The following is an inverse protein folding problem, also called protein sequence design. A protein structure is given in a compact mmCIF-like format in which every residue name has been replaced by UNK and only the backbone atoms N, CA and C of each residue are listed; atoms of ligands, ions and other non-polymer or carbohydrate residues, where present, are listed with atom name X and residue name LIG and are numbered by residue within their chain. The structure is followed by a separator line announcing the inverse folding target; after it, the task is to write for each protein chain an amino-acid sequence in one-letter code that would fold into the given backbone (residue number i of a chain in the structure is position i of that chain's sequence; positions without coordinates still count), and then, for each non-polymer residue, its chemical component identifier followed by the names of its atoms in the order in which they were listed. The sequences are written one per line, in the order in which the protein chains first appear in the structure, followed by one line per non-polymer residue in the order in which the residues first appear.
data_IF_292814172342
#
_entry.id   IF_292814172342
#
_cell.length_a   1.000
_cell.length_b   1.000
_cell.length_c   1.000
_cell.angle_alpha   90.00
_cell.angle_beta   90.00
_cell.angle_gamma   90.00
#
_symmetry.space_group_name_H-M   'P 1'
#
loop_
_entity.id
_entity.type
_entity.pdbx_description
1 polymer ?
#
# COMPACT_ATOMS: atom_id res chain seq x y z
N UNK A 1 -11.81 4.95 -9.64
CA UNK A 1 -11.11 4.14 -8.73
C UNK A 1 -12.73 4.36 -6.87
N UNK A 2 -13.47 3.35 -6.50
CA UNK A 2 -14.40 3.68 -5.66
C UNK A 2 -13.25 3.64 -4.22
N UNK A 3 -12.93 4.36 -3.50
CA UNK A 3 -12.35 4.73 -2.26
C UNK A 3 -13.04 4.15 -0.80
N UNK A 4 -13.36 3.50 0.04
CA UNK A 4 -13.64 3.65 1.00
C UNK A 4 -12.79 3.80 2.61
N UNK A 5 -13.03 4.34 3.21
CA UNK A 5 -12.32 4.91 4.19
C UNK A 5 -12.97 4.19 5.44
N UNK A 6 -12.40 3.94 6.72
CA UNK A 6 -12.05 3.03 7.45
C UNK A 6 -11.19 4.04 8.81
N UNK A 7 -12.07 4.17 9.76
CA UNK A 7 -11.57 4.43 11.06
C UNK A 7 -11.56 4.37 12.24
N UNK A 8 -10.35 3.89 13.24
CA UNK A 8 -10.43 3.62 14.39
C UNK A 8 -11.05 4.77 15.40
N UNK A 9 -11.85 4.06 16.50
CA UNK A 9 -12.60 5.39 17.00
C UNK A 9 -12.70 6.60 16.87
N UNK A 10 -13.53 6.81 15.66
CA UNK A 10 -14.68 7.94 14.73
C UNK A 10 -13.35 8.87 14.48
N UNK A 11 -12.15 8.98 14.59
CA UNK A 11 -11.00 10.15 14.45
C UNK A 11 -11.25 9.89 12.39
N UNK A 12 -11.76 11.32 12.25
CA UNK A 12 -11.76 11.30 11.32
C UNK A 12 -10.70 12.10 9.93
N UNK A 13 -9.85 12.30 9.53
CA UNK A 13 -9.45 13.52 8.76
C UNK A 13 -9.89 13.08 7.71
N UNK A 14 -9.92 14.17 7.17
CA UNK A 14 -10.58 14.79 6.03
C UNK A 14 -9.54 15.19 4.69
N UNK A 15 -8.78 16.00 5.58
CA UNK A 15 -7.04 16.12 4.88
C UNK A 15 -6.46 14.62 4.28
N UNK A 16 -5.99 13.64 4.68
CA UNK A 16 -5.78 12.65 4.60
C UNK A 16 -6.30 12.09 3.52
N UNK A 17 -8.00 11.82 3.64
CA UNK A 17 -8.57 11.05 3.03
C UNK A 17 -8.83 12.01 1.24
N UNK A 18 -8.83 13.63 1.53
CA UNK A 18 -8.78 14.05 0.35
C UNK A 18 -7.38 13.89 -0.25
N UNK A 19 -6.17 13.81 0.21
CA UNK A 19 -4.70 13.61 -0.48
C UNK A 19 -4.73 11.87 -1.12
N UNK A 20 -5.23 10.65 -0.19
CA UNK A 20 -5.19 9.55 -0.56
C UNK A 20 -5.89 9.60 -1.85
N UNK A 21 -7.16 10.49 -1.99
CA UNK A 21 -8.22 9.43 -3.40
C UNK A 21 -7.46 10.04 -4.12
N UNK A 22 -7.12 11.64 -4.08
CA UNK A 22 -5.72 12.10 -5.44
C UNK A 22 -5.06 11.37 -5.72
N UNK A 23 -4.53 10.75 -5.14
CA UNK A 23 -2.86 10.14 -5.25
C UNK A 23 -3.08 8.34 -5.60
N UNK A 24 -4.41 8.32 -5.18
CA UNK A 24 -4.73 6.41 -5.44
C UNK A 24 -5.64 6.42 -7.20
N UNK A 25 -6.42 7.49 -7.47
CA UNK A 25 -6.92 7.94 -8.51
C UNK A 25 -5.69 7.97 -9.65
N UNK A 26 -4.59 8.78 -9.03
CA UNK A 26 -3.35 8.88 -10.48
C UNK A 26 -2.66 7.97 -10.51
N UNK A 27 -2.57 7.65 -9.29
CA UNK A 27 -1.63 5.56 -9.08
C UNK A 27 -2.16 4.51 -10.07
N UNK A 28 -3.63 4.98 -10.03
CA UNK A 28 -4.84 3.78 -10.62
C UNK A 28 -4.24 4.04 -12.20
N UNK A 29 -3.60 5.64 -12.72
CA UNK A 29 -3.72 5.07 -14.15
C UNK A 29 -2.35 4.57 -14.67
N UNK A 30 -1.06 4.73 -13.82
CA UNK A 30 -0.27 4.01 -13.89
C UNK A 30 0.22 2.73 -13.92
N UNK A 31 -0.04 1.91 -12.83
CA UNK A 31 -0.11 0.48 -12.25
C UNK A 31 -1.85 -0.06 -12.39
N UNK A 32 -1.87 -1.16 -12.48
CA UNK A 32 -2.78 -2.03 -12.30
C UNK A 32 -3.72 -1.72 -10.90
N UNK A 33 -4.52 -1.71 -10.97
CA UNK A 33 -5.54 -1.67 -9.65
C UNK A 33 -6.97 -2.21 -9.39
N UNK A 34 -7.31 -2.99 -8.00
CA UNK A 34 -8.77 -3.44 -8.03
C UNK A 34 -9.80 -1.88 -8.69
N UNK A 35 -10.88 -2.12 -9.02
CA UNK A 35 -11.73 -0.78 -8.84
C UNK A 35 -12.06 -0.33 -7.91
N UNK A 36 -11.95 -1.31 -6.28
CA UNK A 36 -12.44 -0.80 -5.35
C UNK A 36 -11.07 -0.53 -4.46
N UNK A 37 -11.03 0.33 -3.10
CA UNK A 37 -9.82 0.38 -2.42
C UNK A 37 -10.33 0.20 -1.35
N UNK A 38 -10.33 -0.38 -0.08
CA UNK A 38 -10.38 -0.16 1.40
C UNK A 38 -9.10 0.84 2.21
N UNK A 39 -9.35 2.07 2.81
CA UNK A 39 -8.47 2.55 3.15
C UNK A 39 -8.93 2.31 4.97
N UNK A 40 -7.87 2.05 5.93
CA UNK A 40 -8.64 1.83 7.15
C UNK A 40 -7.05 3.04 7.19
N UNK A 41 -7.61 4.21 8.27
CA UNK A 41 -6.63 5.06 8.68
C UNK A 41 -6.92 5.29 10.77
N UNK A 42 -5.63 4.63 10.96
CA UNK A 42 -6.09 4.20 12.64
C UNK A 42 -4.56 4.34 12.78
N UNK A 43 -4.51 4.81 14.59
CA UNK A 43 -3.00 5.22 14.83
C UNK A 43 -1.73 3.73 14.80
N UNK A 44 -0.67 3.53 14.44
CA UNK A 44 0.04 2.53 14.11
C UNK A 44 1.40 3.14 15.23
N UNK A 45 1.97 1.84 15.55
CA UNK A 45 3.50 2.19 16.06
C UNK A 45 3.87 3.13 15.20
N UNK A 46 4.69 4.01 16.18
CA UNK A 46 5.58 4.96 15.83
C UNK A 46 6.28 4.89 14.02
N UNK A 47 7.32 3.69 14.40
CA UNK A 47 7.57 3.62 13.07
C UNK A 47 6.89 2.53 12.10
N UNK A 48 5.77 2.29 12.42
CA UNK A 48 4.93 1.62 11.21
C UNK A 48 4.09 2.44 10.52
N UNK A 49 4.45 3.15 9.30
CA UNK A 49 3.33 3.85 8.36
C UNK A 49 2.30 3.42 7.62
N UNK A 50 2.74 2.28 7.49
CA UNK A 50 1.12 1.73 6.43
C UNK A 50 1.59 -0.10 6.11
N UNK A 51 0.93 -0.44 5.74
CA UNK A 51 0.90 -1.92 5.81
C UNK A 51 -0.65 -2.31 4.67
N UNK A 52 -0.29 -3.75 4.43
CA UNK A 52 -1.40 -4.33 3.56
C UNK A 52 -2.15 -5.11 4.18
N UNK A 53 -3.49 -5.20 4.03
CA UNK A 53 -3.94 -6.57 5.01
C UNK A 53 -3.71 -8.20 4.18
N UNK A 54 -3.02 -8.98 4.87
CA UNK A 54 -2.97 -10.20 4.26
C UNK A 54 -4.10 -10.99 3.89
N UNK A 55 -5.85 -10.46 4.38
CA UNK A 55 -6.65 -11.03 4.30
C UNK A 55 -7.51 -11.02 2.84
N UNK A 56 -7.87 -9.46 2.42
CA UNK A 56 -8.11 -8.79 1.43
C UNK A 56 -7.21 -8.21 0.25
N UNK A 57 -6.96 -8.25 -1.22
CA UNK A 57 -6.49 -7.87 -2.11
C UNK A 57 -6.39 -6.26 -2.02
N UNK A 58 -7.68 -5.63 -1.71
CA UNK A 58 -7.84 -4.22 -2.15
C UNK A 58 -7.98 -3.32 -0.46
N UNK A 59 -7.28 -3.81 0.53
CA UNK A 59 -7.57 -2.91 1.96
C UNK A 59 -6.01 -2.60 2.39
N UNK A 60 -5.88 -1.91 2.76
CA UNK A 60 -4.27 -1.08 2.97
C UNK A 60 -4.78 -0.54 4.11
N UNK A 61 -3.71 -0.48 5.33
CA UNK A 61 -3.74 0.62 6.57
C UNK A 61 -2.35 2.07 6.10
N UNK A 62 -3.14 2.85 6.45
CA UNK A 62 -2.29 4.21 6.54
C UNK A 62 -2.01 4.50 8.25
N UNK A 63 -1.02 5.17 8.40
CA UNK A 63 -0.95 5.21 10.11
C UNK A 63 -1.52 6.98 10.26
N UNK A 64 -2.79 6.91 10.87
CA UNK A 64 -3.24 8.55 10.75
C UNK A 64 -2.94 10.01 11.51
N UNK A 65 -1.21 9.15 11.74
CA UNK A 65 -0.53 10.41 12.24
C UNK A 65 0.65 10.71 11.68
N UNK A 66 0.58 10.04 10.65
CA UNK A 66 1.86 11.04 9.95
C UNK A 66 1.52 12.17 9.07
N UNK A 67 2.32 12.61 8.79
CA UNK A 67 2.52 14.02 7.78
C UNK A 67 1.87 13.77 6.93
N UNK A 68 0.54 14.94 6.55
CA UNK A 68 0.18 15.02 4.99
C UNK A 68 1.30 14.64 3.63
N UNK A 69 2.38 15.21 3.70
CA UNK A 69 3.29 15.29 2.65
C UNK A 69 3.79 14.26 2.76
N UNK A 70 3.91 13.31 3.83
CA UNK A 70 4.31 11.71 3.67
C UNK A 70 3.56 10.72 3.06
N UNK A 71 2.06 10.95 2.88
CA UNK A 71 1.09 10.19 2.39
C UNK A 71 1.55 9.84 0.96
N UNK A 72 2.20 10.59 0.05
CA UNK A 72 2.04 10.30 -1.34
C UNK A 72 2.97 8.67 -1.55
N UNK A 73 3.86 9.04 -0.78
CA UNK A 73 5.54 8.04 -0.96
C UNK A 73 4.98 6.47 -0.41
N UNK A 74 4.43 6.73 0.82
CA UNK A 74 3.82 5.35 1.76
C UNK A 74 2.61 5.05 1.22
N UNK A 75 1.70 5.36 0.51
CA UNK A 75 0.56 5.19 -0.17
C UNK A 75 0.47 4.47 -1.50
N UNK A 76 1.65 5.20 -2.46
CA UNK A 76 2.39 4.54 -3.15
C UNK A 76 3.05 3.10 -2.98
N UNK A 77 3.71 3.01 -2.26
CA UNK A 77 4.55 1.79 -1.50
C UNK A 77 3.09 0.78 -1.33
N UNK A 78 2.77 1.42 -0.61
CA UNK A 78 1.22 -0.22 -0.36
C UNK A 78 -0.11 0.36 -1.83
N UNK A 79 -0.08 0.60 -2.57
CA UNK A 79 -0.44 0.76 -3.86
C UNK A 79 0.14 -0.70 -4.42
N UNK A 80 1.65 -0.31 -4.84
CA UNK A 80 2.42 -1.42 -5.81
C UNK A 80 2.10 -3.10 -4.90
N UNK A 81 1.79 -3.15 -3.71
CA UNK A 81 1.56 -4.05 -2.81
C UNK A 81 0.10 -4.78 -3.11
N UNK A 82 -0.56 -3.67 -3.05
CA UNK A 82 -1.96 -3.89 -3.80
C UNK A 82 -2.23 -4.47 -5.29
N UNK A 83 -1.26 -4.03 -6.17
CA UNK A 83 -1.48 -4.37 -7.49
C UNK A 83 -0.49 -5.54 -7.65
N UNK A 84 0.17 -5.51 -7.00
CA UNK A 84 0.84 -7.77 -6.86
C UNK A 84 0.03 -8.73 -6.27
N UNK A 85 -1.05 -8.34 -5.25
CA UNK A 85 -1.58 -9.04 -5.22
C UNK A 85 -3.04 -9.08 -6.08
N UNK A 86 -3.77 -8.15 -6.99
CA UNK A 86 -4.60 -8.22 -7.77
C UNK A 86 -4.03 -8.88 -9.08
N UNK A 87 -3.14 -8.65 -9.38
CA UNK A 87 -2.03 -9.28 -10.57
C UNK A 87 -1.95 -10.56 -10.45
N UNK A 88 -1.87 -11.46 -9.10
CA UNK A 88 -1.33 -12.95 -8.54
C UNK A 88 -0.05 -12.79 -8.48
N UNK A 89 0.69 -11.60 -8.51
CA UNK A 89 2.43 -12.07 -8.08
C UNK A 89 2.81 -12.67 -6.94
N UNK A 90 1.97 -11.70 -5.77
CA UNK A 90 1.86 -12.37 -4.39
C UNK A 90 0.57 -12.82 -4.05
N UNK A 91 0.61 -13.96 -3.54
CA UNK A 91 -0.21 -14.54 -3.23
C UNK A 91 -0.02 -14.92 -1.64
N UNK A 92 -0.62 -15.04 -0.68
CA UNK A 92 -1.04 -14.79 0.60
C UNK A 92 -1.96 -15.36 0.81
N UNK A 93 -2.09 -17.10 1.36
CA UNK A 93 -2.39 -17.84 2.24
C UNK A 93 -3.38 -17.95 3.13
N UNK A 94 -4.30 -18.23 3.72
CA UNK A 94 -5.27 -17.88 4.79
C UNK A 94 -4.03 -18.49 6.20
N UNK A 95 -3.32 -20.13 5.70
CA UNK A 95 -2.42 -20.45 6.58
C UNK A 95 -1.31 -19.79 6.76
N UNK A 96 -1.11 -18.57 6.32
CA UNK A 96 0.31 -17.57 6.28
C UNK A 96 1.72 -18.15 5.04
N UNK A 97 1.54 -18.73 4.53
CA UNK A 97 2.10 -19.29 3.41
C UNK A 97 2.09 -17.67 2.36
N UNK A 98 3.55 -17.63 2.22
CA UNK A 98 3.73 -16.46 1.06
C UNK A 98 4.26 -17.15 -0.22
N UNK A 99 3.34 -16.83 -1.46
CA UNK A 99 3.78 -17.19 -2.67
C UNK A 99 4.33 -16.06 -3.45
N UNK A 100 5.47 -15.66 -4.10
CA UNK A 100 5.64 -15.11 -5.25
C UNK A 100 6.07 -15.40 -6.81
N UNK A 101 5.24 -15.48 -7.46
CA UNK A 101 5.29 -15.32 -9.10
C UNK A 101 5.02 -17.13 -8.84
N UNK A 102 4.30 -17.70 -7.97
CA UNK A 102 4.05 -19.07 -7.88
C UNK A 102 5.12 -19.94 -7.08
N UNK A 103 6.09 -19.27 -6.74
CA UNK A 103 7.02 -20.33 -5.75
C UNK A 103 6.70 -19.70 -4.52
N UNK A 104 6.91 -20.72 -3.42
CA UNK A 104 6.84 -20.74 -1.92
C UNK A 104 7.86 -19.59 -1.23
N UNK A 105 7.93 -18.63 -0.68
CA UNK A 105 9.10 -18.21 -0.26
C UNK A 105 8.70 -18.10 1.40
N UNK A 106 7.71 -18.15 2.27
CA UNK A 106 7.86 -18.14 3.54
C UNK A 106 6.33 -18.34 3.65
N UNK A 107 6.45 -18.43 5.39
CA UNK A 107 5.07 -18.77 6.15
C UNK A 107 5.36 -17.60 7.56
N UNK A 108 6.53 -16.78 7.34
CA UNK A 108 7.05 -16.11 8.45
C UNK A 108 6.20 -14.88 8.73
N UNK A 109 5.75 -14.69 9.76
CA UNK A 109 4.86 -13.23 9.66
C UNK A 109 5.74 -12.13 9.73
N UNK A 110 5.91 -11.03 9.39
CA UNK A 110 6.44 -9.59 9.94
C UNK A 110 6.85 -9.73 10.73
N UNK A 111 5.95 -9.70 12.07
CA UNK A 111 6.94 -9.34 13.33
C UNK A 111 7.78 -10.61 13.60
N UNK A 112 8.07 -11.79 13.12
CA UNK A 112 8.90 -13.37 13.12
C UNK A 112 10.24 -12.94 12.33
N UNK A 113 10.19 -11.70 11.72
CA UNK A 113 11.10 -11.46 11.09
C UNK A 113 12.32 -10.33 11.22
N UNK A 114 13.88 -10.16 11.20
CA UNK A 114 14.31 -8.95 11.35
C UNK A 114 14.29 -8.18 10.32
N UNK A 115 14.24 -6.67 10.56
CA UNK A 115 14.60 -5.98 9.23
C UNK A 115 15.13 -6.18 7.59
N UNK A 116 16.12 -6.64 7.98
CA UNK A 116 16.79 -7.17 6.65
C UNK A 116 15.99 -8.38 6.02
N UNK A 117 15.71 -9.03 6.93
CA UNK A 117 14.92 -10.24 6.28
C UNK A 117 13.05 -9.75 5.51
N UNK A 118 12.94 -8.72 5.82
CA UNK A 118 11.34 -8.33 5.73
C UNK A 118 12.07 -7.54 4.80
N UNK A 119 13.13 -6.54 4.55
CA UNK A 119 13.66 -6.09 3.32
C UNK A 119 14.15 -6.44 2.37
N UNK A 120 14.58 -7.77 2.02
CA UNK A 120 14.73 -8.57 1.38
C UNK A 120 13.69 -9.47 0.86
N UNK A 121 12.89 -9.36 1.20
CA UNK A 121 11.48 -10.29 0.57
C UNK A 121 11.12 -9.58 -1.05
N UNK A 122 11.06 -10.64 -1.74
CA UNK A 122 11.09 -9.98 -3.25
C UNK A 122 10.11 -9.41 -3.64
N UNK A 123 8.76 -9.06 -3.29
CA UNK A 123 7.52 -8.53 -2.81
C UNK A 123 8.48 -6.66 -2.13
N UNK A 124 9.11 -6.91 -1.31
CA UNK A 124 9.24 -5.88 -1.01
C UNK A 124 10.36 -5.08 -1.75
N UNK A 125 11.13 -5.63 -2.56
CA UNK A 125 12.36 -5.43 -3.11
C UNK A 125 11.61 -4.74 -4.45
N UNK A 126 10.97 -5.10 -5.31
CA UNK A 126 9.95 -4.85 -5.77
C UNK A 126 9.74 -3.32 -5.32
N UNK A 127 8.48 -3.38 -4.57
CA UNK A 127 8.04 -2.47 -4.77
C UNK A 127 8.62 -0.74 -4.36
N UNK A 128 10.65 -1.15 -3.00
CA UNK A 128 11.00 -0.21 -3.32
C UNK A 128 11.96 0.01 -4.73
N UNK A 129 11.96 -0.81 -5.28
CA UNK A 129 12.65 -0.13 -6.66
C UNK A 129 11.54 0.35 -7.60
N UNK A 130 10.43 0.48 -7.40
CA UNK A 130 9.25 0.54 -8.41
C UNK A 130 8.78 2.25 -7.86
N UNK A 131 8.22 2.42 -6.56
CA UNK A 131 7.69 3.48 -5.71
C UNK A 131 8.37 4.83 -6.65
N UNK A 132 9.77 5.21 -6.42
CA UNK A 132 9.67 6.59 -7.06
C UNK A 132 9.23 6.75 -8.27
N UNK A 133 9.86 5.98 -9.26
CA UNK A 133 9.17 5.90 -10.54
C UNK A 133 7.50 6.26 -10.92
N UNK A 134 7.03 5.04 -10.18
CA UNK A 134 5.29 5.19 -10.26
C UNK A 134 4.80 6.69 -9.49
N UNK A 135 5.56 6.45 -8.59
CA UNK A 135 5.10 8.24 -7.80
C UNK A 135 5.61 9.60 -8.60
N UNK A 136 6.70 9.72 -9.32
CA UNK A 136 6.70 10.61 -10.45
C UNK A 136 6.22 10.75 -11.29
N UNK A 137 5.43 9.57 -12.09
CA UNK A 137 4.29 9.21 -13.14
C UNK A 137 2.75 9.74 -12.40
N UNK A 138 2.68 9.26 -11.28
CA UNK A 138 1.27 9.93 -10.91
C UNK A 138 1.42 11.57 -10.65
N UNK A 139 2.78 11.82 -10.29
CA UNK A 139 2.96 13.07 -10.18
C UNK A 139 2.92 14.24 -11.18
N UNK A 140 3.65 13.60 -12.37
CA UNK A 140 2.83 14.12 -13.67
C UNK A 140 1.70 14.47 -14.50
N UNK A 141 0.52 13.61 -14.01
CA UNK A 141 -0.89 13.22 -14.18
C UNK A 141 -1.21 13.99 -13.37
N UNK A 142 -1.12 14.71 -12.19
CA UNK A 142 -1.61 16.06 -11.40
C UNK A 142 -0.69 17.34 -11.48
N UNK A 143 -0.06 17.17 -12.50
CA UNK A 143 0.66 18.71 -12.73
C UNK A 143 -0.37 19.55 -13.62
N UNK A 144 -0.73 20.45 -13.18
CA UNK A 144 -1.22 21.22 -13.92
C UNK A 144 -1.14 21.81 -15.20
N UNK A 145 -1.96 21.11 -16.10
CA UNK A 145 -1.65 21.49 -17.57
C UNK A 145 -1.41 23.34 -17.54
N UNK A 146 -0.30 23.27 -18.35
CA UNK A 146 -0.39 25.12 -18.81
C UNK A 146 -0.47 24.81 -20.17
#
# INVERSE_FOLDING_TARGET
MDIKFFYKHNQQNHQHEAIITKFANAISSVIELPDTLEVCLYPLADNVYGGIDRMHVNRIGINVNISAESIPKILTHELIHVSQKHLGYLVIKPNKMCYWHGVYYTKKLPEEMTYDEYRDLPWELDAYSRQSKVLQQALEILAPTI
#
